data_IF_293813920550
#
_entry.id   IF_293813920550
#
_cell.length_a   1.000
_cell.length_b   1.000
_cell.length_c   1.000
_cell.angle_alpha   90.00
_cell.angle_beta   90.00
_cell.angle_gamma   90.00
#
_symmetry.space_group_name_H-M   'P 1'
#
loop_
_entity.id
_entity.type
_entity.pdbx_description
1 polymer ?
#
# COMPACT_ATOMS: atom_id res chain seq x y z
N UNK A 1 3.03 -35.71 9.28
CA UNK A 1 2.16 -36.06 8.99
C UNK A 1 1.42 -35.05 9.21
N UNK A 2 -0.25 -35.23 8.88
CA UNK A 2 -1.18 -34.04 8.82
C UNK A 2 -1.42 -33.20 9.78
N UNK A 3 -0.18 -33.73 11.24
CA UNK A 3 -0.81 -32.24 12.23
C UNK A 3 0.94 -32.02 11.90
N UNK A 4 1.88 -32.22 11.41
CA UNK A 4 3.03 -31.62 11.20
C UNK A 4 2.87 -30.69 9.91
N UNK A 5 1.75 -30.79 8.93
CA UNK A 5 1.45 -29.84 7.81
C UNK A 5 1.23 -28.84 8.52
N UNK A 6 0.01 -28.66 9.51
CA UNK A 6 -0.98 -27.98 10.03
C UNK A 6 0.29 -26.90 10.76
N UNK A 7 1.21 -27.24 11.52
CA UNK A 7 2.02 -26.82 12.62
C UNK A 7 3.25 -26.70 11.88
N UNK A 8 3.66 -26.44 10.47
CA UNK A 8 4.49 -25.88 9.47
C UNK A 8 3.74 -24.77 8.77
N UNK A 9 2.18 -24.55 9.15
CA UNK A 9 1.35 -23.79 8.33
C UNK A 9 1.40 -22.39 9.45
N UNK A 10 1.17 -23.24 10.40
CA UNK A 10 1.15 -22.21 11.39
C UNK A 10 2.48 -21.24 11.57
N UNK A 11 3.79 -22.45 11.72
CA UNK A 11 5.45 -21.83 11.53
C UNK A 11 4.90 -20.96 10.36
N UNK A 12 4.59 -21.10 9.02
CA UNK A 12 4.42 -19.72 8.07
C UNK A 12 4.07 -18.87 8.12
N UNK A 13 2.87 -18.77 8.78
CA UNK A 13 2.02 -17.67 9.21
C UNK A 13 2.60 -16.70 10.21
N UNK A 14 3.36 -17.19 10.89
CA UNK A 14 4.71 -16.47 11.97
C UNK A 14 5.70 -15.74 11.52
N UNK A 15 6.81 -16.41 10.30
CA UNK A 15 7.31 -15.64 9.62
C UNK A 15 6.92 -14.57 9.10
N UNK A 16 5.75 -14.96 7.88
CA UNK A 16 5.44 -13.80 7.30
C UNK A 16 4.90 -12.92 7.98
N UNK A 17 3.71 -13.20 9.31
CA UNK A 17 3.89 -11.72 10.57
C UNK A 17 5.05 -11.16 10.63
N UNK A 18 6.14 -11.86 10.78
CA UNK A 18 7.48 -11.02 11.64
C UNK A 18 7.72 -10.30 10.50
N UNK A 19 7.47 -10.90 8.97
CA UNK A 19 8.37 -9.95 7.59
C UNK A 19 7.28 -8.56 7.72
N UNK A 20 5.84 -8.81 7.64
CA UNK A 20 5.47 -7.62 7.86
C UNK A 20 5.82 -6.97 8.97
N UNK A 21 5.77 -7.18 10.18
CA UNK A 21 6.20 -5.99 10.87
C UNK A 21 7.86 -5.86 10.84
N UNK A 22 8.61 -6.13 9.93
CA UNK A 22 9.80 -5.64 9.84
C UNK A 22 10.08 -4.95 8.38
N UNK A 23 8.52 -4.26 7.61
CA UNK A 23 8.54 -3.51 6.81
C UNK A 23 8.85 -4.19 5.61
N UNK A 24 8.59 -5.40 5.12
CA UNK A 24 9.06 -6.71 4.16
C UNK A 24 7.48 -7.02 3.85
N UNK A 25 6.49 -6.63 2.84
CA UNK A 25 5.18 -7.05 2.23
C UNK A 25 5.44 -7.59 1.07
N UNK A 26 5.13 -8.61 1.39
CA UNK A 26 5.32 -10.10 0.14
C UNK A 26 3.84 -9.79 -0.47
N UNK A 27 2.35 -9.65 0.04
CA UNK A 27 1.20 -9.68 -0.30
C UNK A 27 0.75 -10.91 -0.20
N UNK A 28 1.03 -11.54 1.31
CA UNK A 28 0.62 -12.53 1.70
C UNK A 28 -0.82 -12.41 2.20
N UNK A 29 -1.12 -13.28 1.73
CA UNK A 29 -3.02 -13.40 2.45
C UNK A 29 -2.92 -14.30 3.95
N UNK A 30 -2.85 -13.36 4.86
CA UNK A 30 -3.01 -13.53 6.58
C UNK A 30 -4.61 -14.36 6.32
N UNK A 31 -4.63 -15.48 7.05
CA UNK A 31 -6.23 -16.36 7.20
C UNK A 31 -5.71 -16.61 8.75
N UNK A 32 -7.34 -16.73 9.60
CA UNK A 32 -7.53 -16.97 10.75
C UNK A 32 -6.93 -19.20 11.38
N UNK A 33 -7.38 -19.29 10.00
CA UNK A 33 -6.95 -20.94 10.62
C UNK A 33 -6.83 -21.66 8.96
N UNK A 34 -5.03 -21.26 8.91
CA UNK A 34 -4.61 -21.70 7.26
C UNK A 34 -4.80 -22.95 7.17
N UNK A 35 -5.65 -23.38 5.79
CA UNK A 35 -5.48 -24.44 5.12
C UNK A 35 -4.39 -24.32 3.78
N UNK A 36 -3.92 -26.16 3.79
CA UNK A 36 -3.15 -26.32 2.61
C UNK A 36 -3.47 -25.73 0.91
N UNK A 37 -4.53 -25.82 1.01
CA UNK A 37 -6.11 -25.15 -0.22
C UNK A 37 -5.64 -23.71 -0.50
N UNK A 38 -5.45 -23.02 0.14
CA UNK A 38 -5.64 -21.77 0.07
C UNK A 38 -4.34 -21.07 -0.50
N UNK A 39 -4.80 -19.77 -1.29
CA UNK A 39 -3.52 -19.08 -2.35
C UNK A 39 -2.98 -18.42 -1.16
N UNK A 40 -1.45 -18.60 -1.27
CA UNK A 40 -0.92 -17.62 -0.39
C UNK A 40 -0.50 -16.25 -0.80
N UNK A 41 -1.25 -15.75 -1.96
CA UNK A 41 -1.02 -14.56 -2.42
C UNK A 41 0.52 -14.28 -3.00
N UNK A 42 1.56 -14.57 -2.85
CA UNK A 42 3.03 -14.57 -2.64
C UNK A 42 2.92 -14.09 -4.47
N UNK A 43 3.84 -13.22 -4.82
CA UNK A 43 4.62 -13.60 -6.38
C UNK A 43 5.35 -14.52 -6.74
N UNK A 44 5.19 -15.16 -7.76
CA UNK A 44 6.51 -16.77 -8.37
C UNK A 44 7.27 -16.30 -7.78
N UNK A 45 7.65 -15.05 -8.21
CA UNK A 45 9.41 -14.52 -8.40
C UNK A 45 10.06 -14.58 -6.93
N UNK A 46 9.21 -14.71 -5.63
CA UNK A 46 9.27 -14.43 -4.42
C UNK A 46 9.42 -16.19 -3.69
N UNK A 47 8.87 -16.73 -4.17
CA UNK A 47 8.28 -18.05 -3.97
C UNK A 47 9.82 -18.79 -3.08
N UNK A 48 10.54 -18.51 -4.05
CA UNK A 48 11.67 -19.47 -4.32
C UNK A 48 12.47 -19.17 -2.73
N UNK A 49 12.76 -17.84 -2.52
CA UNK A 49 13.56 -17.37 -1.12
C UNK A 49 12.38 -17.85 0.10
N UNK A 50 11.08 -17.90 -0.44
CA UNK A 50 10.45 -17.80 0.99
C UNK A 50 10.42 -19.32 1.36
N UNK A 51 10.44 -20.50 0.60
CA UNK A 51 10.63 -21.53 0.60
C UNK A 51 12.12 -21.83 1.58
N UNK A 52 12.89 -21.32 1.31
CA UNK A 52 14.23 -21.61 1.81
C UNK A 52 14.46 -21.21 3.10
N UNK A 53 13.93 -19.73 3.01
CA UNK A 53 13.62 -19.62 4.82
C UNK A 53 13.07 -19.99 6.09
N UNK A 54 11.25 -20.69 5.46
CA UNK A 54 11.02 -21.64 6.06
C UNK A 54 11.31 -23.18 6.51
N UNK A 55 12.47 -23.96 5.00
CA UNK A 55 12.92 -24.37 5.73
C UNK A 55 13.78 -24.83 6.84
N UNK A 56 14.39 -23.49 7.21
CA UNK A 56 15.39 -23.44 8.32
C UNK A 56 15.01 -23.02 9.54
N UNK A 57 13.28 -22.34 8.96
CA UNK A 57 12.59 -22.33 10.34
C UNK A 57 12.10 -23.66 10.99
N UNK A 58 11.72 -24.51 9.97
CA UNK A 58 11.33 -26.00 10.13
C UNK A 58 12.66 -26.77 10.97
N UNK A 59 13.40 -26.68 10.13
CA UNK A 59 14.76 -27.24 10.74
C UNK A 59 14.55 -27.37 12.26
N UNK A 60 14.61 -25.85 12.54
CA UNK A 60 14.73 -25.55 13.71
C UNK A 60 14.18 -26.08 14.72
N UNK A 61 12.51 -25.93 14.76
CA UNK A 61 11.34 -26.40 15.08
C UNK A 61 11.52 -27.70 15.41
N UNK A 62 11.88 -28.72 14.12
CA UNK A 62 11.76 -30.26 14.98
C UNK A 62 13.32 -30.58 15.01
N UNK A 63 14.15 -29.89 15.66
CA UNK A 63 15.90 -30.25 16.13
C UNK A 63 16.49 -30.82 15.62
N UNK A 64 16.60 -30.74 14.05
CA UNK A 64 17.34 -31.29 13.37
C UNK A 64 18.55 -29.89 12.62
N UNK A 65 19.45 -30.49 12.51
CA UNK A 65 20.57 -29.55 12.37
C UNK A 65 20.37 -28.90 10.69
N UNK A 66 20.94 -27.75 10.87
CA UNK A 66 20.64 -26.83 9.66
C UNK A 66 22.20 -27.10 8.35
N UNK A 67 21.62 -27.52 7.58
CA UNK A 67 22.94 -27.90 6.70
C UNK A 67 23.73 -26.49 6.20
N UNK A 68 25.16 -26.51 5.96
CA UNK A 68 25.46 -25.24 5.68
C UNK A 68 25.17 -24.62 4.21
N UNK A 69 24.97 -25.48 3.58
CA UNK A 69 24.64 -25.30 2.01
C UNK A 69 22.92 -24.18 2.06
N UNK A 70 22.23 -25.15 3.30
CA UNK A 70 21.09 -24.16 3.54
C UNK A 70 20.62 -23.02 4.54
N UNK A 71 22.02 -23.04 5.27
CA UNK A 71 21.78 -21.86 6.18
C UNK A 71 22.62 -20.61 5.00
N UNK A 72 23.47 -20.86 3.76
CA UNK A 72 24.03 -20.23 2.83
C UNK A 72 22.69 -18.95 2.13
N UNK A 73 21.85 -20.42 1.86
CA UNK A 73 20.54 -20.41 1.03
C UNK A 73 19.59 -19.27 1.56
N UNK A 74 20.15 -19.42 2.93
CA UNK A 74 19.09 -18.39 3.72
C UNK A 74 19.06 -16.45 3.91
N UNK A 75 20.41 -16.71 3.95
CA UNK A 75 21.38 -15.55 3.91
C UNK A 75 21.03 -14.63 2.79
N UNK A 76 21.28 -15.61 1.33
CA UNK A 76 20.82 -15.19 0.07
C UNK A 76 19.54 -15.03 -0.25
N UNK A 77 18.37 -15.62 0.19
CA UNK A 77 17.21 -16.01 0.08
C UNK A 77 16.63 -14.29 1.04
N UNK A 78 17.06 -13.73 2.31
CA UNK A 78 16.19 -13.05 2.83
C UNK A 78 17.15 -11.74 2.26
N UNK A 79 18.69 -11.35 1.17
CA UNK A 79 19.30 -10.43 0.45
C UNK A 79 18.01 -10.09 -0.33
N UNK A 80 17.43 -11.18 -1.16
CA UNK A 80 16.76 -11.16 -2.49
C UNK A 80 15.38 -10.59 -1.61
N UNK A 81 14.86 -11.13 -1.03
CA UNK A 81 13.56 -10.73 -0.36
C UNK A 81 13.29 -8.90 -0.05
N UNK A 82 14.69 -8.49 0.60
CA UNK A 82 14.89 -7.29 0.56
C UNK A 82 15.36 -6.20 -0.64
N UNK A 83 16.00 -6.93 -1.50
CA UNK A 83 16.19 -6.53 -2.31
C UNK A 83 15.09 -6.13 -3.24
N UNK A 84 14.08 -6.93 -3.28
CA UNK A 84 12.81 -6.86 -3.87
C UNK A 84 11.83 -5.97 -3.21
N UNK A 85 12.10 -5.58 -1.87
CA UNK A 85 11.13 -4.52 -1.51
C UNK A 85 11.78 -3.56 -1.07
N UNK A 86 12.90 -3.32 -1.10
CA UNK A 86 14.18 -1.86 -1.11
C UNK A 86 13.38 -0.90 -1.72
N UNK A 87 12.77 0.11 -1.39
CA UNK A 87 12.48 1.75 -2.18
C UNK A 87 14.23 2.34 -1.77
N UNK A 88 14.42 2.59 -2.60
CA UNK A 88 15.86 3.31 -3.12
C UNK A 88 15.68 4.82 -3.28
N UNK A 89 15.57 5.71 -1.81
CA UNK A 89 14.97 6.90 -2.71
C UNK A 89 16.39 7.26 -3.01
N UNK A 90 16.40 8.02 -4.52
CA UNK A 90 17.41 9.44 -4.60
C UNK A 90 17.92 10.22 -4.05
N UNK A 91 19.17 10.09 -3.46
CA UNK A 91 19.74 11.29 -2.51
C UNK A 91 19.67 12.25 -2.83
N UNK A 92 18.99 13.28 -2.37
CA UNK A 92 18.48 14.38 -3.47
C UNK A 92 19.78 15.55 -2.41
N UNK A 93 20.54 16.33 -3.35
CA UNK A 93 21.52 17.23 -3.00
C UNK A 93 21.02 18.14 -1.82
N UNK A 94 21.50 18.43 -0.94
CA UNK A 94 21.01 19.37 -0.01
C UNK A 94 20.77 21.41 -0.84
N UNK A 95 20.09 21.58 0.07
CA UNK A 95 19.38 23.05 -0.37
C UNK A 95 20.57 23.82 -0.65
N UNK A 96 21.86 23.90 -0.56
CA UNK A 96 22.94 24.57 -0.83
C UNK A 96 24.02 23.86 -1.61
N UNK A 97 23.88 22.90 -2.10
CA UNK A 97 24.43 22.27 -3.27
C UNK A 97 24.36 23.04 -4.61
N UNK A 98 25.84 24.34 -5.03
CA UNK A 98 26.00 24.36 -6.03
C UNK A 98 25.54 23.62 -7.56
N UNK A 99 25.31 23.86 -8.07
CA UNK A 99 24.77 23.52 -9.62
C UNK A 99 26.28 22.78 -10.50
N UNK A 100 27.35 23.53 -10.25
CA UNK A 100 28.49 23.47 -11.00
C UNK A 100 28.74 23.71 -12.75
N UNK A 101 29.49 24.16 -12.78
CA UNK A 101 29.42 25.26 -14.28
C UNK A 101 29.03 24.17 -15.52
N UNK A 102 29.37 23.40 -15.25
CA UNK A 102 29.10 21.89 -16.70
C UNK A 102 27.73 21.45 -16.89
N UNK A 103 26.83 21.66 -15.67
CA UNK A 103 25.25 21.29 -15.82
C UNK A 103 24.83 22.24 -16.91
N UNK A 104 24.21 22.19 -17.92
CA UNK A 104 23.37 22.82 -18.66
C UNK A 104 21.84 22.82 -18.47
N UNK A 105 21.59 24.10 -18.40
CA UNK A 105 19.75 23.95 -17.91
C UNK A 105 18.82 23.15 -19.19
N UNK A 106 18.55 22.09 -19.03
CA UNK A 106 17.53 21.05 -19.57
C UNK A 106 16.01 21.79 -20.05
N UNK A 107 15.88 23.09 -18.89
CA UNK A 107 14.50 23.95 -18.85
C UNK A 107 14.86 25.25 -18.46
N UNK A 108 14.44 26.29 -19.16
CA UNK A 108 14.86 27.76 -18.68
C UNK A 108 14.13 28.04 -16.96
N UNK A 109 13.59 27.04 -16.45
CA UNK A 109 12.74 27.40 -15.42
C UNK A 109 12.65 26.60 -14.17
N UNK A 110 13.75 25.60 -14.60
CA UNK A 110 14.75 24.85 -12.97
C UNK A 110 15.41 25.38 -12.24
N UNK A 111 15.23 27.47 -11.78
CA UNK A 111 15.97 27.60 -10.90
C UNK A 111 15.63 27.26 -9.60
N UNK A 112 14.59 26.48 -9.50
CA UNK A 112 14.09 26.23 -7.85
C UNK A 112 13.71 24.67 -7.93
N UNK A 113 14.23 23.91 -7.26
CA UNK A 113 13.97 22.65 -6.83
C UNK A 113 12.51 22.03 -7.93
N UNK A 114 12.50 20.98 -8.42
CA UNK A 114 11.61 20.12 -8.93
C UNK A 114 10.77 20.06 -7.46
N UNK A 115 9.73 20.27 -7.26
CA UNK A 115 8.51 19.96 -6.29
C UNK A 115 8.66 18.86 -5.91
N UNK A 116 8.86 18.75 -4.62
CA UNK A 116 9.07 17.55 -3.94
C UNK A 116 7.97 16.56 -4.71
N UNK A 117 8.11 15.82 -4.89
CA UNK A 117 6.87 14.61 -5.06
C UNK A 117 6.69 13.88 -3.68
N UNK A 118 5.55 14.37 -2.87
CA UNK A 118 5.30 14.05 -1.73
C UNK A 118 5.16 12.43 -1.90
N UNK A 119 5.70 11.37 -0.80
CA UNK A 119 5.42 10.08 -0.81
C UNK A 119 3.56 10.07 -0.43
N UNK A 120 3.27 9.10 -1.30
CA UNK A 120 1.83 8.88 -1.59
C UNK A 120 1.50 8.84 0.19
N UNK A 121 0.81 9.19 1.00
CA UNK A 121 0.32 9.85 2.31
C UNK A 121 -0.19 7.75 2.82
N UNK A 122 -1.00 7.47 1.45
CA UNK A 122 -2.02 5.98 1.74
C UNK A 122 -1.63 5.38 0.14
N UNK A 123 -1.15 3.85 0.32
CA UNK A 123 -1.03 3.06 -0.59
C UNK A 123 -2.64 3.43 -1.71
N UNK A 124 -3.69 3.95 -1.22
CA UNK A 124 -5.04 4.44 -1.65
C UNK A 124 -5.55 5.38 -2.41
N UNK A 125 -3.42 6.45 -2.43
CA UNK A 125 -3.47 7.62 -3.35
C UNK A 125 -4.33 7.22 -4.67
N UNK A 126 -5.00 7.92 -5.32
CA UNK A 126 -5.17 8.22 -6.75
C UNK A 126 -4.30 9.28 -7.23
N UNK A 127 -3.51 9.09 -8.55
CA UNK A 127 -2.82 10.28 -9.19
C UNK A 127 -3.62 10.52 -10.23
N UNK A 128 -4.14 11.97 -10.89
CA UNK A 128 -4.68 12.72 -11.30
C UNK A 128 -3.47 13.83 -12.26
N UNK A 129 -3.98 13.78 -13.53
CA UNK A 129 -3.27 14.84 -14.30
C UNK A 129 -4.43 16.26 -13.84
N UNK A 130 -3.50 17.66 -14.08
CA UNK A 130 -4.15 18.88 -13.77
C UNK A 130 -5.47 18.51 -15.04
N UNK A 131 -6.44 18.68 -14.48
CA UNK A 131 -7.65 19.01 -15.80
C UNK A 131 -7.85 17.86 -16.46
N UNK A 132 -7.62 16.49 -15.55
CA UNK A 132 -8.32 15.37 -15.43
C UNK A 132 -9.67 15.27 -15.09
N UNK A 133 -10.58 14.54 -15.24
CA UNK A 133 -12.07 14.54 -14.94
C UNK A 133 -12.36 12.99 -14.92
N UNK A 134 -12.57 12.53 -13.76
CA UNK A 134 -12.24 10.86 -13.61
C UNK A 134 -13.62 10.61 -12.61
N UNK A 135 -14.44 9.23 -13.09
CA UNK A 135 -15.26 9.01 -12.04
C UNK A 135 -14.90 7.93 -11.11
N UNK A 136 -15.32 8.14 -9.56
CA UNK A 136 -14.62 7.26 -8.61
C UNK A 136 -15.73 7.13 -7.85
N UNK A 137 -15.82 5.86 -7.23
CA UNK A 137 -16.40 5.07 -6.22
C UNK A 137 -15.83 4.88 -4.96
N UNK A 138 -17.19 5.17 -3.77
CA UNK A 138 -16.37 4.46 -2.32
C UNK A 138 -17.62 3.90 -1.85
N UNK A 139 -17.28 2.46 -1.39
CA UNK A 139 -17.74 1.87 -1.04
C UNK A 139 -18.41 1.68 0.40
N UNK A 140 -19.23 1.58 1.13
CA UNK A 140 -19.69 1.52 2.63
C UNK A 140 -20.14 0.31 2.85
N UNK A 141 -21.02 -0.73 1.96
CA UNK A 141 -21.63 -1.69 2.44
C UNK A 141 -20.97 -2.34 3.37
N UNK A 142 -19.69 -3.04 3.32
CA UNK A 142 -18.91 -3.38 4.30
C UNK A 142 -19.00 -3.37 5.84
N UNK A 143 -19.67 -2.08 5.93
CA UNK A 143 -19.26 -0.98 7.56
C UNK A 143 -21.12 -1.41 7.97
N UNK A 144 -21.63 -0.84 6.49
CA UNK A 144 -23.32 -0.61 6.69
C UNK A 144 -23.92 -1.76 7.41
N UNK A 145 -23.46 -3.33 6.88
CA UNK A 145 -23.92 -4.65 7.25
C UNK A 145 -25.48 -4.50 6.12
N UNK A 146 -26.10 -4.52 7.72
CA UNK A 146 -27.72 -4.51 7.47
C UNK A 146 -28.55 -3.05 7.12
N UNK A 147 -27.40 -1.62 8.04
CA UNK A 147 -27.97 -0.75 8.15
C UNK A 147 -27.71 0.27 6.87
N UNK A 148 -28.76 1.11 6.89
CA UNK A 148 -28.99 2.72 5.52
C UNK A 148 -28.26 3.65 5.97
N UNK A 149 -27.91 4.04 4.75
CA UNK A 149 -27.61 5.52 4.64
C UNK A 149 -28.56 6.76 4.70
N UNK A 150 -28.47 7.22 5.86
CA UNK A 150 -29.71 8.54 5.73
C UNK A 150 -29.16 9.94 5.51
N UNK A 151 -27.88 9.93 5.76
CA UNK A 151 -27.48 11.49 5.18
C UNK A 151 -25.71 11.41 4.93
N UNK A 152 -25.47 11.51 3.83
CA UNK A 152 -23.60 11.87 3.84
C UNK A 152 -23.38 13.67 3.48
N UNK A 153 -22.62 14.08 4.03
CA UNK A 153 -22.12 15.37 3.71
C UNK A 153 -20.56 14.92 3.07
N UNK A 154 -20.01 16.30 2.28
CA UNK A 154 -18.33 15.52 1.80
C UNK A 154 -18.12 17.17 1.86
N UNK A 155 -16.56 16.85 2.66
CA UNK A 155 -15.90 18.30 2.04
C UNK A 155 -14.49 17.81 1.45
N UNK A 156 -14.41 19.23 0.18
CA UNK A 156 -13.27 19.15 -0.77
C UNK A 156 -12.04 19.90 -0.49
N UNK A 157 -11.03 19.29 -0.48
CA UNK A 157 -9.72 20.84 -0.61
C UNK A 157 -9.91 21.42 -1.75
N UNK A 158 -9.23 22.52 -1.98
CA UNK A 158 -9.38 23.80 -3.08
C UNK A 158 -9.05 23.39 -4.74
N UNK A 159 -8.17 22.42 -4.25
CA UNK A 159 -7.59 22.10 -5.70
C UNK A 159 -8.15 20.77 -6.75
N UNK A 160 -9.12 20.44 -5.97
CA UNK A 160 -10.31 19.25 -6.35
C UNK A 160 -12.14 20.03 -6.31
N UNK A 161 -12.16 19.84 -7.44
CA UNK A 161 -14.09 19.85 -7.94
C UNK A 161 -14.33 18.28 -7.95
N UNK A 162 -15.63 18.43 -6.85
CA UNK A 162 -16.03 17.53 -6.64
C UNK A 162 -17.95 17.34 -7.11
N UNK A 163 -18.47 17.13 -8.48
CA UNK A 163 -19.20 17.13 -9.49
C UNK A 163 -20.07 15.58 -9.45
N UNK A 164 -21.59 15.58 -10.17
CA UNK A 164 -22.03 14.71 -10.40
C UNK A 164 -21.92 13.33 -8.88
N UNK A 165 -22.40 14.00 -7.77
CA UNK A 165 -22.15 12.85 -6.54
C UNK A 165 -23.82 12.37 -6.61
N UNK A 166 -23.64 10.36 -6.75
CA UNK A 166 -24.70 9.93 -6.16
C UNK A 166 -25.11 8.76 -5.00
N UNK A 167 -25.51 8.75 -4.65
CA UNK A 167 -25.86 7.59 -3.09
C UNK A 167 -26.48 6.35 -3.94
N UNK A 168 -26.09 5.41 -3.78
CA UNK A 168 -26.72 4.06 -4.27
C UNK A 168 -26.51 2.99 -3.38
N UNK A 169 -27.85 2.40 -2.59
CA UNK A 169 -27.40 1.42 -1.57
C UNK A 169 -25.88 1.33 -1.27
N UNK A 170 -25.66 2.04 -0.09
CA UNK A 170 -24.02 2.44 0.19
C UNK A 170 -23.09 2.74 0.04
N UNK A 171 -23.15 2.73 -1.51
CA UNK A 171 -22.09 3.51 -2.54
C UNK A 171 -22.27 4.86 -3.08
N UNK A 172 -21.14 5.64 -2.65
CA UNK A 172 -21.02 7.20 -3.09
C UNK A 172 -20.24 6.92 -4.60
N UNK A 173 -20.59 6.97 -5.53
CA UNK A 173 -20.05 7.33 -6.80
C UNK A 173 -20.27 9.10 -7.29
N UNK A 174 -18.41 9.55 -7.31
CA UNK A 174 -18.65 11.01 -7.54
C UNK A 174 -17.47 11.24 -8.62
N UNK A 175 -17.60 12.31 -9.58
CA UNK A 175 -17.02 12.97 -10.33
C UNK A 175 -15.30 13.65 -9.76
N UNK A 176 -14.52 13.57 -9.65
CA UNK A 176 -13.92 14.19 -9.45
C UNK A 176 -12.80 14.98 -10.52
N UNK A 177 -12.74 16.57 -10.81
CA UNK A 177 -11.74 17.28 -11.38
C UNK A 177 -10.70 18.31 -10.69
N UNK A 178 -9.62 17.92 -11.35
CA UNK A 178 -8.28 18.42 -10.39
C UNK A 178 -7.99 19.62 -10.96
N UNK A 179 -8.20 20.55 -10.17
CA UNK A 179 -7.97 21.79 -11.13
C UNK A 179 -6.56 22.72 -11.15
N UNK A 180 -5.94 22.11 -9.85
CA UNK A 180 -4.59 22.54 -9.97
C UNK A 180 -3.95 21.63 -8.76
N UNK A 181 -2.39 21.61 -8.71
CA UNK A 181 -1.64 20.75 -8.19
C UNK A 181 -1.31 21.97 -6.29
N UNK A 182 -1.80 21.61 -5.58
CA UNK A 182 -0.88 21.80 -4.21
C UNK A 182 0.20 21.70 -3.46
N UNK A 183 0.46 22.16 -2.92
CA UNK A 183 1.60 21.91 -2.19
C UNK A 183 1.81 20.32 -0.98
N UNK A 184 0.71 20.21 -0.80
CA UNK A 184 0.30 18.76 -0.22
C UNK A 184 -1.03 18.51 -0.92
N UNK A 185 -0.95 17.03 -0.78
CA UNK A 185 -1.99 16.09 -1.35
C UNK A 185 -3.36 16.63 -1.33
N UNK A 186 -4.33 16.40 -2.12
CA UNK A 186 -5.53 17.12 -2.12
C UNK A 186 -6.80 15.90 -1.68
N UNK A 187 -7.82 16.31 -0.67
CA UNK A 187 -8.70 15.07 -0.09
C UNK A 187 -9.73 16.21 0.02
N UNK A 188 -10.83 14.47 -0.51
CA UNK A 188 -12.25 14.35 -0.57
C UNK A 188 -12.37 13.90 0.69
N UNK A 189 -13.01 14.11 1.81
CA UNK A 189 -13.50 13.38 2.76
C UNK A 189 -14.91 13.53 2.86
N UNK A 190 -15.52 12.26 3.29
CA UNK A 190 -17.12 11.96 2.93
C UNK A 190 -17.36 11.88 5.09
N UNK A 191 -18.43 12.23 5.43
CA UNK A 191 -19.09 11.61 6.16
C UNK A 191 -20.17 11.29 6.37
N UNK A 192 -20.45 9.97 6.35
CA UNK A 192 -21.81 8.88 6.46
C UNK A 192 -22.29 9.01 7.63
N UNK A 193 -23.38 9.24 7.61
CA UNK A 193 -24.73 9.16 8.67
C UNK A 193 -25.57 8.29 7.98
N UNK A 194 -25.57 7.00 9.08
CA UNK A 194 -26.83 5.52 9.38
C UNK A 194 -27.84 6.03 9.87
N UNK A 195 -28.89 5.51 9.71
CA UNK A 195 -30.21 5.07 10.39
C UNK A 195 -30.28 5.19 11.62
N UNK A 196 -29.17 4.17 11.99
CA UNK A 196 -28.69 4.21 13.72
C UNK A 196 -28.10 5.34 14.15
N UNK A 197 -27.54 6.33 13.97
CA UNK A 197 -27.10 7.80 14.29
C UNK A 197 -25.40 7.22 14.18
N UNK A 198 -25.13 5.65 13.46
CA UNK A 198 -23.73 5.78 13.44
C UNK A 198 -22.89 7.23 12.48
N UNK A 199 -22.02 7.36 12.98
CA UNK A 199 -21.22 8.17 11.99
C UNK A 199 -20.08 7.65 11.48
N UNK A 200 -19.36 7.79 10.01
CA UNK A 200 -18.47 7.32 9.67
C UNK A 200 -17.05 8.32 9.08
N UNK A 201 -16.35 8.93 9.12
CA UNK A 201 -15.57 9.79 8.31
C UNK A 201 -14.31 8.86 7.24
N UNK A 202 -14.50 8.76 6.50
CA UNK A 202 -13.69 8.50 5.47
C UNK A 202 -12.79 9.58 4.47
N UNK A 203 -12.05 9.23 4.37
CA UNK A 203 -10.63 10.27 3.52
C UNK A 203 -10.32 9.88 2.04
N UNK A 204 -10.41 10.16 1.00
CA UNK A 204 -9.79 9.66 -0.38
C UNK A 204 -8.81 10.24 -0.50
N UNK A 205 -7.53 10.12 -0.79
CA UNK A 205 -6.33 10.80 -1.26
C UNK A 205 -6.01 11.29 -2.41
N UNK A 206 -5.93 12.41 -3.06
CA UNK A 206 -5.56 12.64 -4.72
C UNK A 206 -4.31 13.41 -4.91
N UNK A 207 -3.50 12.48 -5.31
CA UNK A 207 -2.28 13.74 -6.00
C UNK A 207 -2.17 13.95 -7.47
N UNK A 208 -2.70 15.69 -7.09
CA UNK A 208 -3.06 15.78 -8.55
C UNK A 208 -1.51 16.62 -9.24
N UNK A 209 -0.72 16.06 -9.79
CA UNK A 209 0.34 16.80 -10.37
C UNK A 209 0.35 16.98 -12.38
#
# INVERSE_FOLDING_TARGET
TPAEVALALDVLEDMMGSFEAGNISLGYNFTESPDTADESGIDYTQIGPVKNLLACELAVHFGKELTPTLALMQGAGMSSLYAFTAQTRQVQPPRRMPRGSGNMRLQRVSNFMVPVVQPPISYQTNYMAIGDINDFSQSFVDWLGSESVTTYTYTNTSGLLVSNNTELNGVISYRVECLHSAANFETVTFTVTTDTGRINNVTVNFNCS
#
